data_IF_377389019323
#
_entry.id   IF_377389019323
#
_cell.length_a   1.000
_cell.length_b   1.000
_cell.length_c   1.000
_cell.angle_alpha   90.00
_cell.angle_beta   90.00
_cell.angle_gamma   90.00
#
_symmetry.space_group_name_H-M   'P 1'
#
loop_
_entity.id
_entity.type
_entity.pdbx_description
1 polymer ?
#
# COMPACT_ATOMS: atom_id res chain seq x y z
N UNK A 1 11.98 -4.48 9.84
CA UNK A 1 10.90 -4.33 8.02
C UNK A 1 9.96 -5.09 8.24
N UNK A 2 8.99 -4.90 8.07
CA UNK A 2 7.62 -5.59 7.24
C UNK A 2 7.16 -5.68 6.42
N UNK A 3 7.00 -6.22 5.04
CA UNK A 3 6.32 -6.08 3.86
C UNK A 3 5.17 -6.56 4.17
N UNK A 4 3.85 -5.96 3.49
CA UNK A 4 3.25 -6.02 3.07
C UNK A 4 2.56 -5.61 1.66
N UNK A 5 1.62 -6.86 1.29
CA UNK A 5 1.30 -7.39 -0.70
C UNK A 5 0.05 -6.25 -0.77
N UNK A 6 0.25 -5.62 -1.61
CA UNK A 6 -0.68 -4.82 -2.04
C UNK A 6 -1.40 -5.03 -3.63
N UNK A 7 -2.50 -5.15 -3.69
CA UNK A 7 -3.15 -5.29 -5.36
C UNK A 7 -2.92 -3.52 -5.81
N UNK A 8 -1.77 -2.95 -6.15
CA UNK A 8 -1.98 -1.82 -6.87
C UNK A 8 -2.66 -1.62 -7.87
N UNK A 9 -3.90 -0.67 -8.14
CA UNK A 9 -4.04 0.18 -9.14
C UNK A 9 -3.68 1.50 -8.95
N UNK A 10 -2.64 2.10 -9.64
CA UNK A 10 -2.16 3.13 -10.00
C UNK A 10 -2.81 4.45 -9.12
N UNK A 11 -2.09 4.78 -7.65
CA UNK A 11 -2.31 6.18 -7.68
C UNK A 11 -2.02 7.14 -8.44
N UNK A 12 -3.23 7.72 -8.97
CA UNK A 12 -2.81 8.36 -9.65
C UNK A 12 -3.01 10.28 -8.61
N UNK A 13 -2.09 10.88 -9.60
CA UNK A 13 -2.30 12.26 -9.28
C UNK A 13 -3.23 12.88 -8.99
N UNK A 14 -3.81 13.05 -7.64
CA UNK A 14 -5.66 13.27 -7.23
C UNK A 14 -6.46 12.45 -6.66
N UNK A 15 -5.53 11.12 -6.04
CA UNK A 15 -6.36 10.19 -5.97
C UNK A 15 -6.00 9.99 -4.09
N UNK A 16 -4.88 10.94 -3.49
CA UNK A 16 -4.57 10.99 -2.28
C UNK A 16 -5.44 12.46 -1.52
N UNK A 17 -6.25 12.06 -0.22
CA UNK A 17 -7.10 13.27 0.63
C UNK A 17 -6.50 12.25 1.95
N UNK A 18 -5.99 13.71 2.40
CA UNK A 18 -5.69 13.32 4.14
C UNK A 18 -6.83 13.64 4.91
N UNK A 19 -7.98 12.88 5.41
CA UNK A 19 -8.60 13.51 6.38
C UNK A 19 -8.28 13.66 8.03
N UNK A 20 -8.63 14.70 8.25
CA UNK A 20 -7.26 15.30 9.97
C UNK A 20 -8.93 15.01 10.58
N UNK A 21 -9.70 14.32 10.76
CA UNK A 21 -9.93 13.74 12.22
C UNK A 21 -9.24 12.47 12.70
N UNK A 22 -8.54 12.30 13.62
CA UNK A 22 -7.79 11.43 13.70
C UNK A 22 -6.56 10.53 13.43
N UNK A 23 -6.91 10.02 12.18
CA UNK A 23 -5.45 9.65 11.54
C UNK A 23 -5.44 9.27 10.31
N UNK A 24 -4.17 9.83 9.48
CA UNK A 24 -3.64 9.71 8.31
C UNK A 24 -3.87 8.20 7.74
N UNK A 25 -4.92 8.43 6.46
CA UNK A 25 -5.11 7.12 5.70
C UNK A 25 -4.90 7.59 4.25
N UNK A 26 -4.60 6.17 3.78
CA UNK A 26 -4.66 6.50 1.87
C UNK A 26 -5.60 6.05 1.80
N UNK A 27 -6.23 7.15 0.59
CA UNK A 27 -8.02 6.86 -0.12
C UNK A 27 -7.10 6.44 -1.55
N UNK A 28 -8.09 5.22 -2.18
CA UNK A 28 -8.20 4.92 -3.25
C UNK A 28 -9.83 5.14 -3.78
N UNK A 29 -9.46 5.79 -4.44
CA UNK A 29 -10.40 6.60 -5.53
C UNK A 29 -10.87 5.86 -6.72
N UNK A 30 -11.88 5.19 -7.18
CA UNK A 30 -12.06 4.44 -8.46
C UNK A 30 -12.38 5.65 -9.34
N UNK A 31 -11.64 4.94 -10.56
CA UNK A 31 -12.15 5.55 -11.70
C UNK A 31 -13.76 5.48 -12.36
N UNK A 32 -14.17 5.84 -13.45
CA UNK A 32 -15.77 5.90 -12.81
C UNK A 32 -16.27 4.87 -14.23
N UNK A 33 -15.54 4.39 -15.24
CA UNK A 33 -15.51 3.76 -16.40
C UNK A 33 -14.77 2.34 -15.60
N UNK A 34 -14.30 2.17 -14.78
CA UNK A 34 -13.39 1.34 -14.36
C UNK A 34 -14.48 -0.42 -13.56
N UNK A 35 -13.97 -1.50 -14.73
CA UNK A 35 -15.11 -2.62 -14.14
C UNK A 35 -14.64 -3.17 -12.74
N UNK A 36 -16.47 -3.80 -12.43
CA UNK A 36 -16.38 -4.33 -10.97
C UNK A 36 -15.35 -5.06 -10.60
N UNK A 37 -14.68 -3.98 -9.52
CA UNK A 37 -13.85 -5.15 -8.71
C UNK A 37 -13.93 -6.17 -7.75
N UNK A 38 -13.30 -7.11 -7.51
CA UNK A 38 -13.24 -8.03 -6.30
C UNK A 38 -12.98 -7.65 -5.42
N UNK A 39 -11.99 -6.54 -5.67
CA UNK A 39 -10.86 -6.37 -4.29
C UNK A 39 -12.02 -5.72 -3.37
N UNK A 40 -12.77 -5.43 -2.70
CA UNK A 40 -14.31 -5.14 -2.02
C UNK A 40 -14.53 -6.73 -1.06
N UNK A 41 -14.82 -7.41 -2.07
CA UNK A 41 -14.91 -8.64 -1.49
C UNK A 41 -14.60 -9.46 -0.99
N UNK A 42 -12.84 -9.47 -1.62
CA UNK A 42 -11.82 -10.16 -1.30
C UNK A 42 -11.79 -9.65 0.46
N UNK A 43 -11.55 -8.34 0.34
CA UNK A 43 -10.99 -7.85 1.71
C UNK A 43 -12.03 -7.62 2.58
N UNK A 44 -13.19 -7.62 2.39
CA UNK A 44 -13.87 -7.57 3.55
C UNK A 44 -13.85 -9.30 3.92
N UNK A 45 -14.29 -10.32 3.05
CA UNK A 45 -14.72 -11.59 3.10
C UNK A 45 -12.96 -12.06 4.34
N UNK A 46 -11.76 -11.68 4.12
CA UNK A 46 -10.36 -11.65 5.13
C UNK A 46 -10.27 -11.37 6.31
N UNK A 47 -11.02 -10.01 6.53
CA UNK A 47 -10.56 -9.83 7.76
C UNK A 47 -11.68 -9.72 8.41
N UNK A 48 -12.46 -10.48 8.53
CA UNK A 48 -13.14 -10.79 9.34
C UNK A 48 -13.37 -12.39 10.01
N UNK A 49 -13.04 -13.16 8.89
CA UNK A 49 -12.84 -14.62 9.26
C UNK A 49 -12.00 -15.36 9.28
N UNK A 50 -10.19 -14.77 8.70
CA UNK A 50 -9.01 -15.40 9.20
C UNK A 50 -8.85 -15.33 10.38
N UNK A 51 -7.74 -16.33 11.05
CA UNK A 51 -6.90 -16.67 12.19
C UNK A 51 -5.50 -16.45 11.76
N UNK A 52 -5.45 -16.90 10.72
CA UNK A 52 -3.74 -16.70 9.46
C UNK A 52 -2.64 -15.68 9.54
N UNK A 53 -1.85 -16.56 10.03
CA UNK A 53 -0.85 -15.08 10.00
C UNK A 53 -0.59 -14.46 9.42
N UNK A 54 -0.39 -14.47 8.08
CA UNK A 54 -0.76 -13.92 7.17
C UNK A 54 -1.11 -12.89 6.81
N UNK A 55 -2.51 -12.58 7.25
CA UNK A 55 -3.57 -11.58 7.31
C UNK A 55 -2.70 -10.37 8.44
N UNK A 56 -1.53 -10.61 8.83
CA UNK A 56 -0.59 -9.42 9.62
C UNK A 56 -0.03 -8.87 7.75
N UNK A 57 0.70 -9.38 7.29
CA UNK A 57 0.92 -8.98 5.55
C UNK A 57 -0.35 -9.04 4.55
N UNK A 58 -1.21 -8.47 4.92
CA UNK A 58 -2.67 -8.12 4.10
C UNK A 58 -3.01 -6.72 4.22
N UNK A 59 -3.66 -6.21 3.37
CA UNK A 59 -3.86 -4.38 3.61
C UNK A 59 -5.19 -4.67 4.34
N UNK A 60 -5.14 -4.12 4.89
CA UNK A 60 -6.87 -3.77 5.82
C UNK A 60 -7.53 -2.50 5.37
N UNK A 61 -8.52 -2.64 4.56
CA UNK A 61 -9.38 -1.61 4.55
C UNK A 61 -10.20 -1.08 5.60
N UNK A 62 -9.92 0.25 6.01
CA UNK A 62 -10.44 0.99 6.94
C UNK A 62 -11.85 1.53 6.99
N UNK A 63 -12.00 1.61 5.97
CA UNK A 63 -13.76 2.37 5.64
C UNK A 63 -14.22 2.34 3.87
N UNK A 64 -14.81 2.36 3.74
CA UNK A 64 -15.60 2.00 2.37
C UNK A 64 -16.71 3.66 2.51
N UNK A 65 -16.63 4.68 1.50
CA UNK A 65 -17.40 5.51 0.81
C UNK A 65 -17.74 5.36 -0.49
N UNK A 66 -18.43 6.37 -0.98
CA UNK A 66 -18.54 7.20 -2.56
C UNK A 66 -18.62 8.39 -2.05
N UNK A 67 -18.04 9.32 -2.94
CA UNK A 67 -18.11 10.43 -3.45
C UNK A 67 -18.93 10.45 -5.00
N UNK A 68 -19.58 11.41 -4.50
CA UNK A 68 -20.79 11.98 -5.39
C UNK A 68 -20.51 13.55 -5.43
N UNK A 69 -19.96 13.31 -7.45
CA UNK A 69 -19.24 14.54 -8.32
C UNK A 69 -20.44 14.79 -9.06
N UNK A 70 -20.09 15.92 -9.96
CA UNK A 70 -20.86 16.19 -11.15
C UNK A 70 -20.97 15.48 -12.15
N UNK A 71 -19.57 14.75 -12.13
CA UNK A 71 -19.42 13.86 -13.04
C UNK A 71 -19.93 12.40 -13.33
N UNK A 72 -20.46 11.89 -11.75
CA UNK A 72 -21.13 10.41 -11.16
C UNK A 72 -20.24 10.02 -9.94
N UNK A 73 -21.07 9.11 -9.42
CA UNK A 73 -20.50 8.46 -8.09
C UNK A 73 -19.45 7.70 -7.96
N UNK A 74 -18.58 7.69 -7.16
CA UNK A 74 -17.19 7.45 -7.17
C UNK A 74 -16.62 6.12 -5.96
N UNK A 75 -16.52 5.18 -5.90
CA UNK A 75 -16.63 4.72 -4.53
C UNK A 75 -15.31 4.13 -4.30
N UNK A 76 -15.02 4.55 -3.11
CA UNK A 76 -13.35 4.90 -2.60
C UNK A 76 -13.63 3.97 -1.34
N UNK A 77 -12.01 3.74 -1.22
CA UNK A 77 -11.62 2.70 -0.34
C UNK A 77 -10.67 3.57 0.75
N UNK A 78 -10.70 3.42 1.85
CA UNK A 78 -9.54 3.91 2.84
C UNK A 78 -8.83 2.56 3.73
N UNK A 79 -7.44 3.04 3.37
CA UNK A 79 -6.64 2.10 3.50
C UNK A 79 -5.34 2.66 5.15
N UNK A 80 -5.03 1.87 5.97
CA UNK A 80 -3.69 2.43 6.24
C UNK A 80 -2.65 2.90 5.28
N UNK A 81 -1.93 4.06 5.81
CA UNK A 81 -0.09 4.34 5.01
C UNK A 81 0.15 3.33 5.36
N UNK A 82 1.13 2.81 4.68
CA UNK A 82 1.99 1.80 4.85
C UNK A 82 3.42 1.89 4.34
N UNK A 83 3.69 2.78 3.53
CA UNK A 83 4.69 3.02 3.10
C UNK A 83 4.87 3.00 1.51
N UNK A 84 6.40 3.20 0.90
CA UNK A 84 6.95 2.66 -0.51
C UNK A 84 6.88 1.05 -0.93
N UNK A 85 6.37 1.24 -2.43
CA UNK A 85 6.88 -0.46 -2.90
C UNK A 85 8.28 -0.77 -2.56
N UNK A 86 8.75 -2.26 -2.72
CA UNK A 86 9.84 -2.84 -2.33
C UNK A 86 10.46 -2.37 -3.69
N UNK A 87 9.81 -2.23 -4.94
CA UNK A 87 10.47 -1.90 -5.94
C UNK A 87 11.46 -0.24 -6.06
N UNK A 88 10.51 0.91 -5.59
CA UNK A 88 10.69 2.04 -5.69
C UNK A 88 12.25 2.08 -4.57
N UNK A 89 11.89 1.54 -3.47
CA UNK A 89 13.28 1.44 -2.51
C UNK A 89 14.37 0.30 -2.72
N UNK A 90 14.22 -0.70 -3.38
CA UNK A 90 15.26 -1.47 -4.72
C UNK A 90 16.07 -0.71 -5.30
N UNK A 91 15.07 -0.57 -6.49
CA UNK A 91 15.53 0.16 -7.97
C UNK A 91 15.91 1.43 -7.90
N UNK A 92 14.70 2.06 -7.40
CA UNK A 92 15.30 3.68 -7.86
C UNK A 92 15.98 4.12 -6.92
N UNK A 93 15.54 3.88 -5.10
CA UNK A 93 16.08 4.52 -4.44
C UNK A 93 17.54 3.80 -4.21
N UNK A 94 18.14 2.54 -4.56
CA UNK A 94 19.08 1.72 -3.97
C UNK A 94 19.43 1.03 -3.50
N UNK A 95 18.63 1.02 -1.85
CA UNK A 95 18.56 0.31 -0.60
C UNK A 95 19.15 -1.05 -0.89
N UNK A 96 19.94 -1.54 -0.40
CA UNK A 96 20.57 -2.72 0.03
C UNK A 96 20.07 -3.60 1.04
N UNK A 97 19.53 -4.89 0.43
CA UNK A 97 19.08 -5.68 1.88
C UNK A 97 20.60 -6.62 1.82
N UNK A 98 20.69 -6.32 3.50
CA UNK A 98 21.39 -7.66 3.50
C UNK A 98 20.54 -9.43 3.36
N UNK A 99 21.10 -10.18 3.14
CA UNK A 99 20.70 -11.83 3.28
C UNK A 99 19.58 -11.64 4.14
N UNK A 100 19.36 -11.55 5.43
CA UNK A 100 18.87 -11.57 6.17
C UNK A 100 17.45 -10.58 6.34
N UNK A 101 17.25 -9.58 5.75
CA UNK A 101 16.23 -8.99 5.56
C UNK A 101 15.40 -9.23 4.17
N UNK A 102 15.82 -9.94 2.93
CA UNK A 102 15.40 -10.46 2.22
C UNK A 102 14.95 -11.55 2.12
N UNK A 103 15.31 -12.37 2.88
CA UNK A 103 14.70 -14.02 3.81
C UNK A 103 13.22 -13.38 4.15
N UNK A 104 13.47 -12.56 5.33
CA UNK A 104 12.27 -12.15 6.11
C UNK A 104 11.42 -11.62 5.23
N UNK A 105 11.59 -10.30 4.02
CA UNK A 105 10.56 -10.46 3.01
C UNK A 105 9.86 -11.08 2.26
N UNK A 106 10.60 -12.14 1.90
CA UNK A 106 9.95 -13.59 1.10
C UNK A 106 9.02 -14.39 1.99
N UNK A 107 9.60 -14.77 3.36
CA UNK A 107 8.64 -15.28 4.32
C UNK A 107 7.45 -14.78 4.41
N UNK A 108 7.36 -13.28 4.87
CA UNK A 108 6.25 -12.52 4.94
C UNK A 108 5.26 -12.76 3.54
N UNK A 109 5.48 -12.21 2.48
CA UNK A 109 5.11 -12.54 1.24
C UNK A 109 4.81 -13.52 1.47
N UNK A 110 5.14 -14.78 1.35
CA UNK A 110 4.73 -16.05 1.32
C UNK A 110 3.68 -16.05 2.57
N UNK A 111 3.65 -16.39 3.19
CA UNK A 111 2.70 -16.59 4.65
C UNK A 111 1.16 -15.56 4.16
N UNK A 112 1.64 -14.14 3.36
CA UNK A 112 0.73 -13.83 3.13
C UNK A 112 -0.47 -14.59 1.35
N UNK A 113 0.51 -14.87 0.79
CA UNK A 113 0.51 -15.27 -0.89
C UNK A 113 -0.83 -16.70 0.26
N UNK A 114 -0.21 -17.48 1.16
CA UNK A 114 -0.45 -19.05 1.30
C UNK A 114 -2.33 -18.68 2.49
N UNK A 115 -2.17 -17.37 2.83
CA UNK A 115 -3.02 -16.63 3.48
C UNK A 115 -4.19 -16.54 2.40
N UNK A 116 -4.05 -16.36 1.41
CA UNK A 116 -4.84 -15.86 0.25
C UNK A 116 -5.27 -17.46 -0.43
N UNK A 117 -4.52 -18.07 -0.42
CA UNK A 117 -4.72 -18.96 -1.13
C UNK A 117 -5.63 -20.30 -0.26
N UNK A 118 -5.45 -20.42 0.83
CA UNK A 118 -6.70 -20.80 2.18
C UNK A 118 -7.84 -20.24 1.67
N UNK A 119 -8.24 -19.58 1.42
CA UNK A 119 -9.21 -18.30 1.08
C UNK A 119 -9.69 -18.57 -0.10
N UNK A 120 -9.48 -19.10 -1.02
CA UNK A 120 -9.40 -19.51 -3.05
C UNK A 120 -9.18 -18.27 -3.38
N UNK A 121 -7.92 -17.16 -2.98
CA UNK A 121 -7.93 -16.03 -3.74
C UNK A 121 -6.82 -16.04 -4.48
N UNK A 122 -6.31 -15.95 -5.64
CA UNK A 122 -5.08 -15.58 -5.99
C UNK A 122 -4.82 -14.21 -5.91
N UNK A 123 -3.89 -14.15 -5.95
CA UNK A 123 -3.18 -12.05 -6.24
C UNK A 123 -3.38 -11.72 -7.93
N UNK A 124 -2.96 -12.60 -8.66
CA UNK A 124 -3.05 -12.12 -10.10
C UNK A 124 -1.95 -11.53 -10.84
N UNK A 125 -1.25 -10.60 -9.54
CA UNK A 125 -0.40 -9.36 -10.26
C UNK A 125 0.84 -9.07 -8.80
N UNK A 126 1.30 -10.26 -8.81
CA UNK A 126 2.57 -10.46 -7.40
C UNK A 126 3.94 -10.05 -7.86
N UNK A 127 4.30 -8.93 -7.49
CA UNK A 127 5.66 -8.51 -8.16
C UNK A 127 5.95 -7.27 -6.73
N UNK A 128 7.28 -6.86 -7.00
CA UNK A 128 7.73 -6.06 -6.16
C UNK A 128 7.39 -4.59 -5.92
N UNK A 129 6.68 -4.00 -7.12
CA UNK A 129 5.57 -2.94 -6.47
C UNK A 129 4.56 -2.75 -6.11
N UNK A 130 3.96 -4.10 -6.10
CA UNK A 130 2.70 -4.81 -5.92
C UNK A 130 3.00 -5.36 -4.10
N UNK A 131 4.32 -4.61 -3.47
CA UNK A 131 4.62 -4.95 -2.15
C UNK A 131 5.16 -3.41 -1.99
N UNK A 132 5.07 -3.40 -0.44
CA UNK A 132 4.83 -2.55 0.51
C UNK A 132 5.59 -2.52 1.72
N UNK A 133 6.92 -1.79 1.70
CA UNK A 133 7.76 -1.81 2.98
C UNK A 133 6.45 -1.27 4.50
N UNK A 134 6.25 -1.13 5.21
CA UNK A 134 5.65 -0.97 6.82
C UNK A 134 7.07 0.38 6.85
N UNK A 135 6.79 1.39 6.76
CA UNK A 135 7.68 2.70 6.94
C UNK A 135 7.31 3.26 8.38
N UNK A 136 7.99 2.76 9.44
CA UNK A 136 7.76 3.67 10.80
C UNK A 136 8.17 4.86 10.44
N UNK A 137 6.91 5.50 11.40
CA UNK A 137 6.80 7.55 11.43
C UNK A 137 6.07 7.73 10.14
N UNK A 138 5.88 7.09 9.32
CA UNK A 138 5.26 7.82 8.06
C UNK A 138 4.17 8.38 8.28
N UNK A 139 3.50 8.37 9.55
CA UNK A 139 2.22 9.14 9.76
C UNK A 139 2.67 10.35 10.39
N UNK A 140 3.85 10.83 10.75
CA UNK A 140 4.80 11.92 11.48
C UNK A 140 4.99 12.71 10.18
N UNK A 141 5.23 12.23 8.94
CA UNK A 141 5.66 13.19 7.82
C UNK A 141 4.76 14.48 7.83
N UNK A 142 5.32 15.38 7.35
CA UNK A 142 4.21 16.71 7.02
C UNK A 142 4.06 16.62 6.03
N UNK A 143 2.86 17.44 5.51
CA UNK A 143 1.99 16.97 4.24
C UNK A 143 2.94 16.91 2.87
N UNK A 144 3.75 17.71 2.79
CA UNK A 144 4.47 18.46 1.78
C UNK A 144 5.73 16.94 2.04
N UNK A 145 6.34 16.86 2.81
CA UNK A 145 7.22 15.41 2.87
C UNK A 145 6.46 14.44 2.56
N UNK A 146 5.41 13.94 2.97
CA UNK A 146 4.62 12.98 2.25
C UNK A 146 4.16 13.43 1.01
N UNK A 147 3.52 14.32 -0.10
CA UNK A 147 3.47 14.83 -0.92
C UNK A 147 4.85 14.51 -1.71
N UNK A 148 6.17 15.08 -1.77
CA UNK A 148 7.14 14.64 -2.01
C UNK A 148 7.69 13.12 -2.39
N UNK A 149 7.02 12.38 -1.31
CA UNK A 149 7.22 11.10 -1.44
C UNK A 149 6.82 10.14 -2.30
N UNK A 150 5.37 10.29 -2.57
CA UNK A 150 4.36 10.05 -3.14
C UNK A 150 4.60 9.87 -4.66
N UNK A 151 4.59 11.56 -4.88
CA UNK A 151 5.20 12.23 -6.12
C UNK A 151 6.58 11.45 -6.92
N UNK A 152 7.69 11.62 -6.14
CA UNK A 152 8.47 10.96 -6.39
C UNK A 152 8.10 8.89 -7.02
N UNK A 153 7.63 8.38 -5.94
CA UNK A 153 7.57 7.31 -6.26
C UNK A 153 6.18 6.52 -7.75
N UNK A 154 5.17 7.88 -7.73
CA UNK A 154 4.77 7.51 -8.74
C UNK A 154 5.20 8.48 -9.95
N UNK A 155 5.88 9.26 -10.15
CA UNK A 155 6.60 10.02 -11.11
C UNK A 155 7.72 9.07 -11.72
N UNK A 156 8.27 8.08 -11.38
CA UNK A 156 10.01 7.70 -11.66
C UNK A 156 10.80 8.60 -11.67
N UNK A 157 10.64 9.47 -11.06
CA UNK A 157 11.63 11.03 -11.11
C UNK A 157 13.09 10.75 -10.98
N UNK A 158 13.59 9.50 -10.34
CA UNK A 158 15.13 9.14 -9.97
C UNK A 158 15.68 10.63 -9.20
N UNK A 159 14.90 11.19 -8.41
CA UNK A 159 14.66 12.32 -7.23
C UNK A 159 15.32 11.55 -5.74
N UNK A 160 15.93 12.13 -5.08
CA UNK A 160 16.73 11.72 -3.55
C UNK A 160 15.64 11.87 -3.39
N UNK A 161 15.26 10.61 -2.31
CA UNK A 161 14.32 10.96 -1.09
C UNK A 161 14.86 12.29 0.45
N UNK A 162 13.72 12.98 0.68
CA UNK A 162 14.10 14.06 1.81
C UNK A 162 14.92 12.76 3.71
N UNK A 163 16.15 13.27 3.64
CA UNK A 163 16.79 12.82 4.71
C UNK A 163 15.75 12.29 5.91
N UNK A 164 14.72 12.87 6.33
CA UNK A 164 13.73 12.49 6.83
C UNK A 164 13.40 11.11 6.80
N UNK A 165 12.82 11.29 5.58
CA UNK A 165 11.99 9.66 4.89
C UNK A 165 13.19 8.79 5.12
N UNK A 166 14.36 9.06 4.57
CA UNK A 166 15.27 8.46 4.72
C UNK A 166 15.81 7.32 6.10
N UNK A 167 15.82 8.10 6.71
CA UNK A 167 15.95 7.97 8.18
C UNK A 167 14.97 7.02 9.01
N UNK A 168 13.41 6.93 8.77
CA UNK A 168 12.74 6.28 8.84
C UNK A 168 12.61 4.65 7.97
N UNK A 169 13.88 4.65 6.65
CA UNK A 169 13.51 3.59 6.47
C UNK A 169 14.58 2.68 6.48
N UNK A 170 15.39 3.08 7.23
CA UNK A 170 16.62 2.40 7.72
C UNK A 170 16.43 1.22 8.65
N UNK A 171 17.22 -0.29 8.76
CA UNK A 171 16.64 -0.90 10.00
C UNK A 171 16.76 -0.22 11.33
#
# INVERSE_FOLDING_TARGET
MNGKIFTHHRIEPGSLWTCREHRDVAIKIRVEDAPPSLERGIVKNLTGQSKHPGMAYIPVVLDEFELVGSTGTRHCIGTKIYGVSVKFALVEYGLQLTASAAKRLQHQVLQAVDCLYQHGIVHGDLYTGNVCWKTPGINNLTEKEFFELTYIESSYTGRKLPNSIISSMQP
#
